data_IF_076370252359
#
_entry.id   IF_076370252359
#
_cell.length_a   1.000
_cell.length_b   1.000
_cell.length_c   1.000
_cell.angle_alpha   90.00
_cell.angle_beta   90.00
_cell.angle_gamma   90.00
#
_symmetry.space_group_name_H-M   'P 1'
#
loop_
_entity.id
_entity.type
_entity.pdbx_description
1 polymer ?
#
# COMPACT_ATOMS: atom_id res chain seq x y z
N UNK A 1 9.02 -14.34 1.71
CA UNK A 1 9.03 -13.67 0.66
C UNK A 1 10.02 -14.07 -0.85
N UNK A 2 8.65 -14.26 -1.67
CA UNK A 2 9.33 -15.08 -2.93
C UNK A 2 8.76 -16.44 -3.07
N UNK A 3 8.24 -17.09 -2.54
CA UNK A 3 8.13 -18.33 -2.51
C UNK A 3 6.58 -18.65 -3.53
N UNK A 4 6.03 -17.83 -3.28
CA UNK A 4 4.56 -17.73 -4.54
C UNK A 4 4.64 -17.10 -5.75
N UNK A 5 5.57 -15.88 -6.12
CA UNK A 5 5.87 -16.20 -7.72
C UNK A 5 6.68 -17.50 -7.71
N UNK A 6 7.73 -17.88 -7.48
CA UNK A 6 7.76 -19.26 -7.84
C UNK A 6 7.18 -20.11 -7.58
N UNK A 7 6.40 -20.39 -7.56
CA UNK A 7 4.99 -21.88 -7.39
C UNK A 7 4.41 -21.28 -8.02
N UNK A 8 4.20 -20.12 -8.66
CA UNK A 8 3.37 -19.74 -9.90
C UNK A 8 4.17 -20.46 -10.92
N UNK A 9 5.40 -20.02 -11.12
CA UNK A 9 6.01 -20.33 -12.21
C UNK A 9 6.28 -21.61 -12.34
N UNK A 10 6.47 -22.31 -11.23
CA UNK A 10 6.86 -23.71 -11.27
C UNK A 10 5.47 -24.54 -11.89
N UNK A 11 4.26 -24.24 -11.08
CA UNK A 11 2.87 -24.72 -11.88
C UNK A 11 2.09 -24.45 -13.61
N UNK A 12 2.98 -22.88 -13.73
CA UNK A 12 2.74 -22.56 -15.02
C UNK A 12 3.55 -23.49 -15.90
N UNK A 13 5.03 -23.59 -15.74
CA UNK A 13 5.25 -24.62 -16.45
C UNK A 13 5.36 -26.22 -16.48
N UNK A 14 4.40 -26.22 -15.90
CA UNK A 14 3.86 -27.80 -16.11
C UNK A 14 2.68 -27.91 -16.13
N UNK A 15 2.01 -27.32 -16.60
CA UNK A 15 0.24 -26.56 -17.25
C UNK A 15 0.55 -25.76 -18.36
N UNK A 16 1.57 -25.96 -19.25
CA UNK A 16 1.49 -25.19 -20.30
C UNK A 16 3.27 -25.54 -20.99
N UNK A 17 3.55 -27.37 -21.35
CA UNK A 17 4.43 -27.46 -21.74
C UNK A 17 5.35 -27.09 -22.83
N UNK A 18 6.47 -26.48 -22.74
CA UNK A 18 6.93 -25.65 -23.63
C UNK A 18 6.93 -24.38 -24.07
N UNK A 19 6.06 -23.71 -22.86
CA UNK A 19 6.26 -22.18 -22.64
C UNK A 19 7.38 -22.02 -22.07
N UNK A 20 7.88 -20.72 -22.68
CA UNK A 20 9.20 -19.35 -22.02
C UNK A 20 8.58 -19.12 -20.78
N UNK A 21 8.61 -19.73 -19.62
CA UNK A 21 8.30 -18.91 -18.07
C UNK A 21 9.75 -18.50 -17.68
N UNK A 22 9.30 -16.47 -17.57
CA UNK A 22 10.41 -15.84 -16.85
C UNK A 22 9.36 -15.58 -15.56
N UNK A 23 10.25 -15.79 -14.42
CA UNK A 23 9.44 -15.18 -13.03
C UNK A 23 10.66 -13.57 -13.22
N UNK A 24 9.86 -12.32 -12.35
CA UNK A 24 10.29 -11.27 -12.30
C UNK A 24 9.94 -10.67 -11.06
N UNK A 25 11.04 -10.77 -10.19
CA UNK A 25 10.54 -10.23 -8.14
C UNK A 25 11.46 -9.18 -7.63
N UNK A 26 11.75 -9.57 -6.58
CA UNK A 26 12.64 -8.55 -5.92
C UNK A 26 14.00 -9.58 -5.65
N UNK A 27 13.26 -11.09 -5.91
CA UNK A 27 14.69 -11.75 -5.66
C UNK A 27 15.22 -11.64 -6.64
N UNK A 28 15.08 -11.68 -7.97
CA UNK A 28 15.42 -12.09 -9.46
C UNK A 28 16.36 -10.90 -9.95
N UNK A 29 15.55 -9.72 -9.49
CA UNK A 29 16.24 -8.35 -9.72
C UNK A 29 17.13 -7.97 -8.76
N UNK A 30 17.66 -8.42 -7.80
CA UNK A 30 18.68 -7.99 -6.93
C UNK A 30 19.94 -7.67 -7.26
N UNK A 31 20.89 -8.57 -8.51
CA UNK A 31 21.69 -8.18 -8.77
C UNK A 31 21.34 -6.88 -10.17
N UNK A 32 22.75 -5.85 -10.00
CA UNK A 32 22.71 -4.95 -10.64
C UNK A 32 23.01 -5.39 -12.09
N UNK A 33 21.91 -4.70 -13.28
CA UNK A 33 22.12 -5.21 -14.61
C UNK A 33 20.79 -6.69 -15.07
N UNK A 34 20.70 -7.73 -13.68
CA UNK A 34 19.84 -8.71 -13.73
C UNK A 34 18.32 -8.36 -14.45
N UNK A 35 17.91 -7.26 -13.76
CA UNK A 35 16.42 -6.58 -14.60
C UNK A 35 16.15 -5.93 -15.96
N UNK A 36 17.51 -5.00 -16.52
CA UNK A 36 17.74 -4.45 -17.53
C UNK A 36 17.56 -6.14 -18.26
N UNK A 37 18.31 -7.17 -18.20
CA UNK A 37 18.30 -8.56 -19.17
C UNK A 37 17.34 -8.57 -19.43
N UNK A 38 16.37 -9.42 -18.23
CA UNK A 38 15.10 -9.92 -18.23
C UNK A 38 14.49 -9.27 -19.04
N UNK A 39 14.26 -7.77 -18.56
CA UNK A 39 13.09 -6.94 -19.52
C UNK A 39 13.54 -6.86 -21.08
N UNK A 40 14.30 -7.03 -21.36
CA UNK A 40 15.63 -7.06 -22.71
C UNK A 40 14.82 -8.27 -23.54
N UNK A 41 14.99 -10.01 -22.69
CA UNK A 41 14.44 -11.01 -22.77
C UNK A 41 12.85 -11.08 -23.53
N UNK A 42 12.01 -10.38 -22.92
CA UNK A 42 10.68 -9.91 -22.52
C UNK A 42 10.58 -9.55 -24.06
N UNK A 43 11.26 -8.25 -24.75
CA UNK A 43 11.37 -7.28 -25.35
C UNK A 43 11.54 -8.24 -26.94
N UNK A 44 12.41 -9.03 -27.00
CA UNK A 44 12.96 -9.44 -27.94
C UNK A 44 11.72 -10.99 -28.30
N UNK A 45 10.72 -10.94 -27.38
CA UNK A 45 9.92 -12.25 -27.76
C UNK A 45 10.30 -13.30 -27.44
N UNK A 46 11.51 -13.68 -26.48
CA UNK A 46 11.83 -14.67 -25.76
C UNK A 46 10.96 -15.29 -24.78
N UNK A 47 9.97 -14.66 -24.65
CA UNK A 47 9.49 -14.87 -23.27
C UNK A 47 7.82 -15.41 -23.73
N UNK A 48 7.46 -16.40 -23.19
CA UNK A 48 5.72 -16.62 -23.53
C UNK A 48 5.23 -16.04 -22.25
N UNK A 49 5.44 -16.36 -21.25
CA UNK A 49 4.71 -16.24 -20.07
C UNK A 49 5.08 -15.79 -18.90
N UNK A 50 5.44 -14.57 -18.50
CA UNK A 50 5.83 -13.26 -17.86
C UNK A 50 5.16 -13.54 -16.33
N UNK A 51 5.52 -13.78 -15.19
CA UNK A 51 5.51 -14.08 -14.00
C UNK A 51 5.74 -13.08 -12.70
N UNK A 52 5.38 -12.26 -12.16
CA UNK A 52 6.06 -11.41 -11.22
C UNK A 52 4.69 -10.50 -10.47
N UNK A 53 5.56 -9.87 -9.31
CA UNK A 53 4.37 -8.65 -8.85
C UNK A 53 4.60 -7.76 -9.26
N UNK A 54 3.91 -6.74 -8.46
CA UNK A 54 3.47 -5.08 -9.08
C UNK A 54 4.66 -4.51 -9.64
N UNK A 55 5.57 -4.94 -9.42
CA UNK A 55 7.02 -4.49 -10.18
C UNK A 55 6.61 -4.20 -11.68
N UNK A 56 6.17 -5.37 -12.37
CA UNK A 56 6.20 -5.65 -13.91
C UNK A 56 5.18 -4.68 -14.08
N UNK A 57 4.18 -4.11 -13.56
CA UNK A 57 3.27 -3.16 -13.97
C UNK A 57 3.74 -1.81 -14.46
N UNK A 58 4.77 -1.67 -13.72
CA UNK A 58 5.07 -0.43 -13.58
C UNK A 58 6.56 -0.22 -14.32
N UNK A 59 6.24 0.92 -15.39
CA UNK A 59 7.75 1.42 -16.21
C UNK A 59 8.05 0.38 -17.45
N UNK A 60 7.38 -0.60 -17.92
CA UNK A 60 7.79 -1.14 -18.69
C UNK A 60 6.54 -1.40 -19.89
N UNK A 61 6.63 -1.63 -20.97
CA UNK A 61 5.54 -1.24 -21.83
C UNK A 61 5.73 -2.39 -22.93
N UNK A 62 4.59 -3.65 -22.70
CA UNK A 62 5.22 -4.97 -23.44
C UNK A 62 4.09 -4.76 -24.94
N UNK A 63 4.41 -4.39 -25.45
CA UNK A 63 3.33 -4.62 -26.62
C UNK A 63 2.77 -5.47 -27.03
N UNK A 64 3.25 -6.70 -26.83
CA UNK A 64 2.91 -8.11 -27.27
C UNK A 64 1.65 -8.70 -26.26
N UNK A 65 1.16 -8.56 -25.30
CA UNK A 65 0.63 -8.93 -24.37
C UNK A 65 -0.93 -8.94 -24.28
N UNK A 66 -1.35 -10.27 -25.20
CA UNK A 66 -2.92 -10.67 -24.86
C UNK A 66 -3.79 -10.88 -23.82
N UNK A 67 -3.27 -11.96 -22.47
CA UNK A 67 -3.90 -11.73 -21.20
C UNK A 67 -2.79 -11.34 -20.08
N UNK A 68 -3.88 -11.19 -19.05
CA UNK A 68 -3.50 -10.45 -17.72
C UNK A 68 -4.15 -11.44 -17.00
N UNK A 69 -3.36 -11.98 -15.94
CA UNK A 69 -3.86 -13.30 -14.92
C UNK A 69 -3.08 -12.25 -13.55
N UNK A 70 -4.37 -12.07 -12.60
CA UNK A 70 -4.20 -11.45 -11.14
C UNK A 70 -4.78 -12.64 -10.57
N UNK A 71 -3.84 -13.00 -9.97
CA UNK A 71 -4.09 -14.19 -8.76
C UNK A 71 -4.10 -13.56 -7.43
N UNK A 72 -5.23 -14.07 -6.17
CA UNK A 72 -5.32 -13.27 -4.80
C UNK A 72 -6.05 -11.85 -4.98
N UNK A 73 -6.30 -11.67 -5.71
CA UNK A 73 -6.84 -10.06 -5.62
C UNK A 73 -7.45 -9.64 -4.43
N UNK A 74 -8.11 -11.00 -3.65
CA UNK A 74 -8.78 -10.46 -2.50
C UNK A 74 -8.09 -10.11 -1.28
N UNK A 75 -6.98 -10.13 -1.26
CA UNK A 75 -5.71 -10.03 -0.29
C UNK A 75 -4.95 -8.68 0.10
N UNK A 76 -5.20 -7.77 -1.32
CA UNK A 76 -5.33 -6.20 -1.36
C UNK A 76 -6.68 -5.67 -1.29
N UNK A 77 -7.71 -6.31 -1.30
CA UNK A 77 -9.21 -5.75 -1.32
C UNK A 77 -9.57 -5.55 0.05
N UNK A 78 -9.32 -6.54 0.79
CA UNK A 78 -9.67 -6.66 2.54
C UNK A 78 -8.30 -6.32 3.20
N UNK A 79 -7.02 -5.44 2.87
CA UNK A 79 -6.16 -4.73 3.77
C UNK A 79 -7.02 -4.38 4.98
N UNK A 80 -6.48 -4.11 6.21
CA UNK A 80 -6.51 -3.25 7.07
C UNK A 80 -6.72 -1.36 6.60
N UNK A 81 -6.01 -1.46 5.48
CA UNK A 81 -5.59 0.23 5.40
C UNK A 81 -6.69 0.64 4.05
N UNK A 82 -7.83 1.80 4.77
CA UNK A 82 -8.89 2.67 4.45
C UNK A 82 -8.66 2.93 2.42
N UNK A 83 -7.33 3.01 1.77
CA UNK A 83 -6.90 3.04 0.63
C UNK A 83 -6.78 1.67 0.21
N UNK A 84 -7.20 0.59 0.42
CA UNK A 84 -6.61 -0.88 -0.12
C UNK A 84 -7.62 -0.72 -1.33
N UNK A 85 -8.67 -0.99 -1.21
CA UNK A 85 -9.68 -0.74 -2.81
C UNK A 85 -9.30 -0.03 -3.82
N UNK A 86 -8.93 1.37 -3.27
CA UNK A 86 -8.34 2.15 -4.38
C UNK A 86 -6.78 1.87 -4.87
N UNK A 87 -6.04 1.32 -4.09
CA UNK A 87 -4.66 1.21 -4.93
C UNK A 87 -4.80 -0.55 -5.68
N UNK A 88 -5.90 -1.07 -5.19
CA UNK A 88 -6.35 -2.62 -6.16
C UNK A 88 -6.61 -1.88 -7.52
N UNK A 89 -7.83 -1.33 -6.94
CA UNK A 89 -8.91 -0.38 -8.69
C UNK A 89 -7.54 0.09 -9.23
N UNK A 90 -6.66 0.88 -8.93
CA UNK A 90 -5.38 1.81 -9.91
C UNK A 90 -4.78 0.57 -10.40
N UNK A 91 -4.42 -0.45 -9.43
CA UNK A 91 -3.20 -1.45 -9.98
C UNK A 91 -4.29 -1.99 -11.02
N UNK A 92 -5.32 -2.22 -10.82
CA UNK A 92 -5.84 -3.26 -12.09
C UNK A 92 -6.14 -2.39 -13.43
N UNK A 93 -6.32 -1.49 -13.07
CA UNK A 93 -6.51 -0.57 -13.97
C UNK A 93 -5.14 -0.07 -15.14
N UNK A 94 -3.93 -0.18 -14.39
CA UNK A 94 -2.94 -0.34 -15.15
C UNK A 94 -2.43 -1.20 -15.40
N UNK A 95 -3.22 -2.28 -15.10
CA UNK A 95 -2.80 -4.02 -15.41
C UNK A 95 -3.59 -3.94 -17.11
N UNK A 96 -4.82 -3.56 -16.68
CA UNK A 96 -6.00 -3.63 -17.81
C UNK A 96 -5.42 -2.97 -18.97
N UNK A 97 -4.62 -1.70 -18.72
CA UNK A 97 -4.28 -1.13 -19.80
C UNK A 97 -2.86 -1.87 -20.85
N UNK A 98 -2.17 -2.71 -20.21
CA UNK A 98 -1.17 -3.52 -20.83
C UNK A 98 -1.48 -4.84 -21.49
N UNK A 99 -3.04 -5.09 -21.35
CA UNK A 99 -3.79 -6.10 -22.63
C UNK A 99 -4.31 -5.50 -23.74
N UNK A 100 -3.93 -6.30 -25.12
CA UNK A 100 -4.92 -5.36 -26.08
C UNK A 100 -4.00 -5.20 -26.38
N UNK A 101 -3.14 -4.54 -26.71
CA UNK A 101 -1.93 -3.22 -27.46
C UNK A 101 -1.90 -4.21 -29.24
N UNK A 102 -1.21 -2.79 -29.56
CA UNK A 102 -1.16 -3.12 -31.04
C UNK A 102 -2.30 -3.74 -32.08
N UNK A 103 -3.34 -3.12 -31.33
CA UNK A 103 -4.07 -3.90 -32.85
C UNK A 103 -5.05 -5.56 -32.38
N UNK A 104 -4.17 -6.01 -31.07
CA UNK A 104 -4.13 -7.27 -30.91
C UNK A 104 -6.03 -7.01 -29.50
N UNK A 105 -6.57 -8.21 -29.72
CA UNK A 105 -7.54 -8.02 -28.57
C UNK A 105 -7.20 -8.63 -27.17
N UNK A 106 -7.46 -7.68 -25.88
CA UNK A 106 -6.60 -8.10 -24.95
C UNK A 106 -7.74 -8.54 -23.24
N UNK A 107 -7.59 -9.76 -23.57
CA UNK A 107 -8.47 -10.02 -22.18
C UNK A 107 -7.47 -9.69 -20.53
N UNK A 108 -8.46 -9.83 -19.81
CA UNK A 108 -7.57 -9.70 -17.74
C UNK A 108 -8.82 -10.66 -17.19
N UNK A 109 -7.96 -11.36 -16.03
CA UNK A 109 -8.53 -12.28 -15.46
C UNK A 109 -8.31 -11.93 -14.46
N UNK A 110 -9.39 -11.82 -13.59
CA UNK A 110 -8.91 -11.63 -11.76
C UNK A 110 -9.28 -13.00 -11.41
N UNK A 111 -8.87 -13.11 -10.48
CA UNK A 111 -8.75 -14.29 -9.29
C UNK A 111 -9.22 -13.76 -8.43
N UNK A 112 -11.25 -14.02 -7.92
CA UNK A 112 -11.08 -13.68 -6.67
C UNK A 112 -12.88 -14.60 -6.18
N UNK A 113 -12.81 -14.44 -4.36
CA UNK A 113 -14.03 -14.83 -4.14
C UNK A 113 -15.28 -14.03 -3.96
N UNK A 114 -15.11 -12.71 -4.42
CA UNK A 114 -15.98 -11.67 -4.45
C UNK A 114 -16.13 -11.12 -5.76
N UNK A 115 -16.77 -11.50 -6.97
CA UNK A 115 -16.61 -11.23 -8.33
C UNK A 115 -17.97 -10.52 -8.02
N UNK A 116 -18.85 -10.28 -7.29
CA UNK A 116 -19.79 -9.04 -7.44
C UNK A 116 -19.17 -8.07 -6.37
N UNK A 117 -18.38 -7.60 -6.28
CA UNK A 117 -17.80 -6.83 -5.63
C UNK A 117 -18.29 -5.69 -6.30
N UNK A 118 -18.33 -3.83 -6.07
CA UNK A 118 -18.42 -2.88 -6.95
C UNK A 118 -17.45 -2.41 -7.28
N UNK A 119 -16.20 -2.97 -6.89
CA UNK A 119 -14.97 -2.30 -7.72
C UNK A 119 -14.73 -3.41 -9.02
N UNK A 120 -14.58 -4.82 -9.12
CA UNK A 120 -14.83 -4.98 -10.31
C UNK A 120 -15.96 -4.90 -11.22
N UNK A 121 -16.96 -4.50 -10.69
CA UNK A 121 -18.22 -4.10 -11.46
C UNK A 121 -17.59 -2.62 -12.19
N UNK A 122 -17.23 -1.73 -11.77
CA UNK A 122 -16.63 0.05 -11.88
C UNK A 122 -15.30 -0.86 -13.08
N UNK A 123 -13.94 -1.30 -12.45
CA UNK A 123 -13.14 -1.72 -13.54
C UNK A 123 -13.93 -2.49 -14.92
N UNK A 124 -14.46 -3.34 -14.97
CA UNK A 124 -15.15 -4.09 -15.96
C UNK A 124 -15.88 -2.85 -16.78
N UNK A 125 -16.30 -2.03 -16.53
CA UNK A 125 -16.86 -0.81 -17.60
C UNK A 125 -15.92 0.75 -17.63
N UNK A 126 -14.67 0.18 -16.94
CA UNK A 126 -13.72 1.68 -17.12
C UNK A 126 -14.15 2.71 -16.02
N UNK A 127 -15.32 2.69 -15.30
CA UNK A 127 -16.09 3.93 -14.38
C UNK A 127 -15.13 4.59 -13.04
N UNK A 128 -14.16 5.00 -13.54
CA UNK A 128 -13.35 5.25 -12.15
C UNK A 128 -14.16 6.33 -11.38
N UNK A 129 -14.97 7.59 -12.16
CA UNK A 129 -15.17 8.50 -11.39
C UNK A 129 -16.87 7.83 -10.69
N UNK A 130 -17.38 7.07 -11.14
CA UNK A 130 -18.49 6.09 -10.25
C UNK A 130 -18.14 5.61 -8.79
N UNK A 131 -16.67 4.64 -9.17
CA UNK A 131 -15.92 4.05 -8.37
C UNK A 131 -15.36 5.36 -7.18
N UNK A 132 -14.50 6.42 -7.37
CA UNK A 132 -14.20 7.29 -6.53
C UNK A 132 -15.29 8.08 -6.05
N UNK A 133 -16.37 7.81 -6.77
CA UNK A 133 -17.63 8.82 -5.98
C UNK A 133 -18.16 7.40 -4.72
N UNK A 134 -18.51 6.24 -5.19
CA UNK A 134 -18.82 5.51 -4.21
C UNK A 134 -17.65 5.51 -2.96
N UNK A 135 -16.34 5.15 -2.87
CA UNK A 135 -15.43 5.42 -2.19
C UNK A 135 -14.81 6.47 -0.88
N UNK A 136 -15.43 7.63 -1.75
CA UNK A 136 -15.86 8.56 -1.13
C UNK A 136 -16.75 8.99 -0.37
N UNK A 137 -17.77 8.30 -0.88
CA UNK A 137 -19.00 8.31 0.14
C UNK A 137 -18.85 7.55 1.27
N UNK A 138 -18.63 6.61 1.19
CA UNK A 138 -18.33 5.69 1.99
C UNK A 138 -16.75 5.72 2.97
N UNK A 139 -16.06 5.95 2.91
CA UNK A 139 -15.06 7.48 3.44
C UNK A 139 -15.73 8.61 4.20
N UNK A 140 -16.84 9.02 3.79
CA UNK A 140 -17.43 10.78 4.26
C UNK A 140 -18.57 10.03 5.71
N UNK A 141 -19.10 8.99 5.42
CA UNK A 141 -19.85 7.89 6.63
C UNK A 141 -19.22 7.35 7.75
N UNK A 142 -18.13 7.03 7.54
CA UNK A 142 -17.14 6.28 8.44
C UNK A 142 -15.95 7.01 8.80
N UNK A 143 -15.99 8.78 8.38
CA UNK A 143 -15.32 9.73 9.11
C UNK A 143 -13.68 9.42 8.83
N UNK A 144 -13.17 8.91 7.27
CA UNK A 144 -12.10 8.82 7.36
C UNK A 144 -11.49 9.75 6.00
N UNK A 145 -10.01 10.39 6.12
CA UNK A 145 -9.65 10.80 5.00
C UNK A 145 -10.39 10.84 3.68
N UNK A 146 -10.87 11.80 3.09
CA UNK A 146 -10.13 13.40 2.69
C UNK A 146 -11.25 14.13 3.56
N UNK A 147 -11.99 13.54 4.31
CA UNK A 147 -13.28 14.21 5.13
C UNK A 147 -13.04 14.60 6.63
N UNK A 148 -11.53 13.70 6.97
CA UNK A 148 -10.83 14.04 8.31
C UNK A 148 -9.19 14.35 8.17
N UNK A 149 -8.56 15.07 9.10
CA UNK A 149 -7.27 15.50 8.72
C UNK A 149 -6.40 14.19 9.79
N UNK A 150 -5.73 13.76 9.33
CA UNK A 150 -4.94 12.62 10.55
C UNK A 150 -3.73 13.08 10.26
N UNK A 151 -2.82 12.74 11.86
CA UNK A 151 -1.11 13.02 11.94
C UNK A 151 -0.95 11.76 13.01
N UNK A 152 0.43 10.95 12.33
CA UNK A 152 0.92 9.60 12.88
C UNK A 152 1.86 10.15 14.02
N UNK A 153 2.15 10.47 15.16
CA UNK A 153 3.52 10.18 16.36
C UNK A 153 3.87 8.63 15.75
N UNK A 154 5.17 8.07 15.42
CA UNK A 154 5.98 6.49 15.27
C UNK A 154 6.93 7.02 16.46
N UNK A 155 6.84 5.93 17.21
CA UNK A 155 8.44 5.76 17.99
C UNK A 155 8.93 5.04 17.97
N UNK A 156 10.37 4.59 17.79
CA UNK A 156 11.17 3.55 18.08
C UNK A 156 12.40 3.51 18.95
N UNK A 157 12.23 2.52 19.47
CA UNK A 157 12.49 2.07 20.92
C UNK A 157 13.59 0.87 21.07
N UNK A 158 14.32 0.84 22.03
CA UNK A 158 15.16 -0.37 22.33
C UNK A 158 14.26 -1.86 22.58
N UNK A 159 13.13 -1.48 23.18
CA UNK A 159 11.75 -2.18 23.76
C UNK A 159 10.63 -1.71 23.59
N UNK A 160 9.68 -2.31 23.24
CA UNK A 160 8.11 -1.95 23.02
C UNK A 160 7.72 -1.26 23.67
N UNK A 161 8.50 -1.57 25.46
CA UNK A 161 7.35 -0.74 26.56
C UNK A 161 8.02 0.59 26.39
N UNK A 162 9.58 0.71 25.99
CA UNK A 162 9.66 2.28 25.67
C UNK A 162 8.98 3.24 24.60
N UNK A 163 8.91 2.64 23.56
CA UNK A 163 8.21 3.14 22.67
C UNK A 163 6.87 3.59 23.03
N UNK A 164 6.28 2.68 23.56
CA UNK A 164 4.39 3.21 23.84
C UNK A 164 4.64 3.76 25.23
N UNK A 165 5.56 3.98 26.32
CA UNK A 165 5.69 4.98 27.04
C UNK A 165 6.24 6.76 26.27
N UNK A 166 6.99 6.55 25.54
CA UNK A 166 6.89 8.09 24.63
C UNK A 166 6.04 8.66 24.20
N UNK A 167 4.99 7.42 23.89
CA UNK A 167 3.77 7.64 23.26
C UNK A 167 2.79 8.19 23.98
N UNK A 168 2.89 7.26 25.25
CA UNK A 168 2.02 7.91 26.35
C UNK A 168 2.34 9.33 26.86
N UNK A 169 3.30 9.40 27.03
CA UNK A 169 3.87 10.65 27.30
C UNK A 169 3.56 11.73 26.61
N UNK A 170 3.80 11.44 25.75
CA UNK A 170 4.00 12.40 24.12
C UNK A 170 1.98 12.90 24.40
N UNK A 171 0.82 12.32 24.59
CA UNK A 171 -0.08 12.03 24.47
C UNK A 171 -0.87 12.65 25.56
N UNK A 172 -0.51 12.46 27.17
CA UNK A 172 -0.64 13.02 28.07
C UNK A 172 -0.02 14.76 28.29
N UNK A 173 0.52 15.38 27.16
CA UNK A 173 1.15 16.57 27.26
C UNK A 173 0.28 16.95 26.42
N UNK A 174 -0.44 16.97 25.16
CA UNK A 174 -1.16 17.23 24.29
C UNK A 174 -2.04 17.90 24.46
N UNK A 175 -2.94 17.68 25.52
CA UNK A 175 -4.42 18.89 25.53
C UNK A 175 -4.46 19.73 26.47
N UNK A 176 -2.94 20.12 27.28
CA UNK A 176 -2.84 21.13 27.80
C UNK A 176 -1.85 22.74 26.72
N UNK A 177 -2.19 21.58 25.39
CA UNK A 177 -1.75 22.44 24.23
C UNK A 177 -3.11 23.37 23.46
N UNK A 178 -2.38 24.72 22.74
CA UNK A 178 -3.10 25.30 21.95
C UNK A 178 -3.66 24.36 20.87
N UNK A 179 -5.24 24.50 20.67
CA UNK A 179 -5.63 23.49 19.52
C UNK A 179 -5.91 22.07 19.65
N UNK A 180 -5.36 21.81 20.85
CA UNK A 180 -5.56 20.45 21.11
C UNK A 180 -6.97 20.15 21.47
N UNK A 181 -7.88 20.77 21.95
CA UNK A 181 -9.30 20.55 21.45
C UNK A 181 -10.47 20.21 20.78
N UNK A 182 -9.39 20.25 19.54
CA UNK A 182 -10.19 19.86 18.24
C UNK A 182 -9.46 18.92 17.57
N UNK A 183 -9.01 18.09 18.71
CA UNK A 183 -7.96 16.68 17.99
C UNK A 183 -8.25 15.92 18.69
N UNK A 184 -8.62 14.80 18.32
CA UNK A 184 -9.03 13.46 18.74
C UNK A 184 -7.41 12.58 18.84
N UNK A 185 -6.91 12.23 19.91
CA UNK A 185 -6.24 11.60 20.22
C UNK A 185 -6.28 10.11 20.84
N UNK A 186 -5.60 9.30 19.78
CA UNK A 186 -6.16 7.75 19.85
C UNK A 186 -5.22 7.06 20.45
N UNK A 187 -5.34 5.55 21.09
CA UNK A 187 -4.38 5.06 22.37
C UNK A 187 -3.14 4.76 21.10
N UNK A 188 -1.71 4.60 21.95
CA UNK A 188 -0.69 4.05 21.61
C UNK A 188 -0.16 2.61 20.80
N UNK A 189 -0.24 2.36 20.28
CA UNK A 189 -0.57 0.86 19.65
C UNK A 189 0.95 0.75 19.18
N UNK A 190 1.23 -0.91 19.13
CA UNK A 190 2.27 -1.58 18.39
C UNK A 190 2.18 -1.39 16.70
N UNK A 191 3.23 -0.62 16.14
CA UNK A 191 2.63 -1.21 14.78
C UNK A 191 2.85 -2.35 13.80
N UNK A 192 2.15 -2.71 13.07
CA UNK A 192 1.82 -4.14 12.17
C UNK A 192 3.27 -5.03 12.30
N UNK A 193 4.87 -4.26 11.89
CA UNK A 193 6.01 -5.34 11.88
C UNK A 193 6.35 -4.57 13.39
N UNK A 194 6.37 -4.92 14.09
CA UNK A 194 6.40 -4.50 15.67
C UNK A 194 8.13 -4.17 15.36
N UNK A 195 8.56 -4.71 14.88
CA UNK A 195 10.25 -5.06 14.99
C UNK A 195 11.11 -5.06 13.74
N UNK A 196 12.03 -4.18 13.78
CA UNK A 196 13.08 -3.97 12.39
C UNK A 196 13.97 -3.95 13.35
N UNK A 197 15.20 -4.81 12.68
CA UNK A 197 16.80 -4.45 12.83
C UNK A 197 16.99 -4.56 14.20
N UNK A 198 16.47 -5.22 15.11
CA UNK A 198 16.52 -5.07 17.03
C UNK A 198 16.04 -3.83 17.30
N UNK A 199 15.15 -2.94 16.00
CA UNK A 199 14.10 -1.90 16.78
C UNK A 199 13.13 -1.82 16.87
N UNK A 200 12.31 -1.53 17.89
CA UNK A 200 10.52 -2.27 18.44
C UNK A 200 10.15 -0.70 17.39
N UNK A 201 8.87 -0.93 17.07
CA UNK A 201 7.86 0.32 16.44
C UNK A 201 6.52 0.51 17.18
N UNK A 202 6.17 1.62 17.49
CA UNK A 202 5.15 2.06 17.85
C UNK A 202 4.76 2.92 17.14
N UNK A 203 3.06 3.58 17.50
CA UNK A 203 2.14 4.77 16.76
C UNK A 203 1.35 4.97 17.60
N UNK A 204 1.20 6.60 17.63
CA UNK A 204 -0.36 7.34 18.02
C UNK A 204 -0.78 7.91 17.19
N UNK A 205 -2.39 7.53 16.67
CA UNK A 205 -2.78 8.46 15.52
C UNK A 205 -3.60 9.76 16.31
N UNK A 206 -3.35 10.41 16.15
CA UNK A 206 -4.04 11.99 15.85
C UNK A 206 -5.01 12.21 15.06
N UNK A 207 -6.05 13.11 15.51
CA UNK A 207 -7.21 13.23 14.28
C UNK A 207 -7.93 14.87 14.57
N UNK A 208 -8.69 15.54 13.30
CA UNK A 208 -9.00 16.15 13.66
C UNK A 208 -10.19 17.05 12.06
N UNK A 209 -11.48 16.85 12.32
CA UNK A 209 -11.77 17.58 11.23
C UNK A 209 -11.64 18.79 11.08
N UNK A 210 -10.39 19.40 11.28
CA UNK A 210 -10.05 20.82 10.97
C UNK A 210 -8.20 20.64 10.84
N UNK A 211 -7.96 20.86 9.43
CA UNK A 211 -6.54 20.84 8.95
C UNK A 211 -6.13 21.71 10.06
N UNK A 212 -6.50 23.10 9.86
CA UNK A 212 -6.07 24.29 10.90
C UNK A 212 -5.89 24.18 12.35
N UNK A 213 -7.02 23.24 13.34
CA UNK A 213 -6.62 22.77 14.05
C UNK A 213 -5.65 21.66 14.19
N UNK A 214 -5.66 20.89 13.36
CA UNK A 214 -3.97 20.08 13.48
C UNK A 214 -3.10 20.35 13.67
N UNK A 215 -3.08 21.54 12.51
CA UNK A 215 -1.56 21.57 12.51
C UNK A 215 -1.34 22.84 13.58
N UNK A 216 -2.13 23.36 14.32
CA UNK A 216 -1.74 24.48 15.50
C UNK A 216 -1.52 23.42 16.39
N UNK A 217 -2.24 22.61 16.96
CA UNK A 217 -1.56 21.71 17.68
C UNK A 217 -0.48 21.27 17.42
N UNK A 218 0.01 20.75 16.66
CA UNK A 218 0.92 20.17 15.81
C UNK A 218 2.45 20.67 15.77
N UNK A 219 2.11 22.20 15.46
CA UNK A 219 3.11 23.25 15.84
C UNK A 219 3.50 23.15 17.39
N UNK A 220 2.62 22.91 18.27
CA UNK A 220 2.37 23.45 19.60
C UNK A 220 2.99 22.22 20.55
N UNK A 221 2.62 21.31 19.91
CA UNK A 221 3.44 19.91 20.05
C UNK A 221 5.26 19.96 19.87
N UNK A 222 5.00 20.13 18.89
CA UNK A 222 6.27 19.63 18.35
C UNK A 222 7.44 20.17 19.36
N UNK A 223 7.59 21.43 20.06
CA UNK A 223 8.76 21.43 21.61
C UNK A 223 8.81 20.55 22.32
N UNK A 224 7.66 19.67 23.01
CA UNK A 224 7.47 19.33 24.11
C UNK A 224 7.77 17.91 23.53
N UNK A 225 7.09 17.14 22.46
CA UNK A 225 8.32 16.04 21.23
C UNK A 225 9.84 16.13 21.77
N UNK A 226 10.46 17.32 21.75
CA UNK A 226 11.61 17.35 21.97
C UNK A 226 12.10 17.18 22.99
N UNK A 227 11.48 17.81 24.27
CA UNK A 227 11.88 17.79 25.66
C UNK A 227 11.99 16.16 26.33
N UNK A 228 11.21 15.22 25.67
CA UNK A 228 10.99 13.91 25.97
C UNK A 228 11.78 12.91 26.10
N UNK A 229 12.04 12.35 26.34
CA UNK A 229 13.59 11.35 26.28
C UNK A 229 13.07 10.05 26.26
N UNK A 230 13.71 9.09 26.28
CA UNK A 230 13.03 7.30 26.07
C UNK A 230 13.18 6.57 25.18
N UNK A 231 13.43 7.42 23.55
CA UNK A 231 13.21 6.63 22.69
C UNK A 231 14.34 6.98 21.33
N UNK A 232 14.93 6.08 20.86
CA UNK A 232 16.06 6.00 19.96
C UNK A 232 15.65 6.93 18.65
N UNK A 233 14.50 7.32 18.18
CA UNK A 233 14.02 8.30 17.08
C UNK A 233 12.64 8.34 17.22
N UNK A 234 12.29 9.24 17.21
CA UNK A 234 10.15 9.61 16.48
C UNK A 234 10.32 9.94 15.25
N UNK A 235 8.97 10.60 15.04
CA UNK A 235 8.57 11.32 13.82
C UNK A 235 7.40 11.71 13.77
N UNK A 236 6.72 12.30 13.32
CA UNK A 236 5.37 13.09 13.35
C UNK A 236 5.42 12.80 11.88
N UNK A 237 4.36 12.39 11.24
CA UNK A 237 3.68 11.71 10.03
C UNK A 237 2.26 12.93 9.58
N UNK A 238 1.75 13.51 8.60
CA UNK A 238 1.04 14.06 8.71
C UNK A 238 0.49 13.96 7.21
N UNK A 239 -0.94 13.42 7.18
CA UNK A 239 -1.95 12.92 6.01
C UNK A 239 -1.09 11.01 5.38
N UNK A 240 -1.18 10.77 7.31
CA UNK A 240 0.19 9.36 6.20
C UNK A 240 -0.87 8.67 5.28
N UNK A 241 0.53 7.83 4.44
CA UNK A 241 -0.33 6.83 3.88
C UNK A 241 -0.34 5.45 4.36
N UNK A 242 0.32 4.72 5.20
CA UNK A 242 -0.30 4.00 5.65
C UNK A 242 -0.14 3.80 7.49
N UNK A 243 -1.52 3.86 8.14
CA UNK A 243 -1.66 3.33 9.60
C UNK A 243 -1.13 2.00 9.84
#
# INVERSE_FOLDING_TARGET
>A
FGRGTQRIEEALAEAVPGARVLRIDADSTRRKGSAQALFSDVHAGEVDILVGTQMIAKGHDFQRVSLVGVLNADTALFSHDFRASERLFAQLMQVSGRAGRAGLPGEVLVQTRYPRHALYHALGRQDYVGFANSTLGERRDAHLPPFVYQALLRAEGRTLDAALAFLLQAAAVLPGLPGADRVTVYDAVPMTIVKVANVHRAQLLLESASRAALQHALRAWQPELRALKGVLRWSVEVDPLDI
#
